data_IF_266011000833
#
_entry.id   IF_266011000833
#
_cell.length_a   1.000
_cell.length_b   1.000
_cell.length_c   1.000
_cell.angle_alpha   90.00
_cell.angle_beta   90.00
_cell.angle_gamma   90.00
#
_symmetry.space_group_name_H-M   'P 1'
#
loop_
_entity.id
_entity.type
_entity.pdbx_description
1 polymer ?
#
# COMPACT_ATOMS: atom_id res chain seq x y z
N UNK A 1 -35.79 3.53 15.56
CA UNK A 1 -35.64 4.55 15.95
C UNK A 1 -34.90 4.39 16.54
N UNK A 2 -34.42 4.30 16.49
CA UNK A 2 -33.45 5.63 17.04
C UNK A 2 -33.04 4.79 18.35
N UNK A 3 -32.59 4.53 18.75
CA UNK A 3 -32.22 5.19 19.97
C UNK A 3 -30.79 4.75 19.58
N UNK A 4 -30.34 4.44 19.06
CA UNK A 4 -28.75 3.93 18.45
C UNK A 4 -28.14 5.87 18.13
N UNK A 5 -29.30 6.37 17.65
CA UNK A 5 -29.03 7.61 17.07
C UNK A 5 -28.75 8.30 18.24
N UNK A 6 -28.91 8.53 19.45
CA UNK A 6 -28.40 9.37 20.40
C UNK A 6 -26.81 8.99 20.92
N UNK A 7 -26.36 7.91 20.04
CA UNK A 7 -24.93 8.46 20.03
C UNK A 7 -24.14 8.90 19.07
N UNK A 8 -24.66 9.35 17.67
CA UNK A 8 -24.17 9.34 16.96
C UNK A 8 -24.96 11.15 16.53
N UNK A 9 -24.31 12.04 16.28
CA UNK A 9 -25.01 13.35 16.25
C UNK A 9 -24.32 14.10 14.85
N UNK A 10 -25.98 14.88 14.66
CA UNK A 10 -25.19 15.42 13.90
C UNK A 10 -23.59 16.28 13.55
N UNK A 11 -23.15 16.48 14.63
CA UNK A 11 -21.89 17.70 14.95
C UNK A 11 -20.99 16.80 14.89
N UNK A 12 -21.55 15.26 15.12
CA UNK A 12 -20.01 14.02 15.15
C UNK A 12 -19.28 13.93 13.64
N UNK A 13 -20.83 13.91 12.56
CA UNK A 13 -20.58 13.71 11.36
C UNK A 13 -20.20 14.68 11.09
N UNK A 14 -20.39 15.78 11.09
CA UNK A 14 -20.02 17.29 10.42
C UNK A 14 -18.08 17.60 10.95
N UNK A 15 -18.09 17.33 12.17
CA UNK A 15 -16.28 17.49 12.65
C UNK A 15 -15.45 16.02 11.78
N UNK A 16 -16.63 15.56 12.02
CA UNK A 16 -15.50 14.47 11.08
C UNK A 16 -14.99 14.15 9.51
N UNK A 17 -16.30 14.83 9.13
CA UNK A 17 -16.16 15.25 7.58
C UNK A 17 -15.12 16.79 7.69
N UNK A 18 -15.45 17.58 8.51
CA UNK A 18 -14.32 18.23 7.73
C UNK A 18 -12.81 18.43 8.78
N UNK A 19 -12.82 17.04 9.66
CA UNK A 19 -11.47 16.96 9.63
C UNK A 19 -10.44 16.10 8.74
N UNK A 20 -11.45 15.30 7.83
CA UNK A 20 -11.06 14.52 7.05
C UNK A 20 -10.57 15.65 5.84
N UNK A 21 -11.52 16.32 5.13
CA UNK A 21 -11.11 17.47 4.68
C UNK A 21 -9.89 18.16 4.87
N UNK A 22 -9.84 18.44 5.92
CA UNK A 22 -8.76 19.07 6.34
C UNK A 22 -7.47 18.15 6.22
N UNK A 23 -7.61 17.40 6.65
CA UNK A 23 -6.78 15.59 6.64
C UNK A 23 -5.63 15.87 5.07
N UNK A 24 -6.72 15.98 4.64
CA UNK A 24 -6.67 15.85 3.00
C UNK A 24 -5.85 17.06 2.34
N UNK A 25 -6.37 17.82 2.46
CA UNK A 25 -5.81 19.55 1.94
C UNK A 25 -4.31 19.51 2.84
N UNK A 26 -4.18 19.34 3.91
CA UNK A 26 -2.46 19.36 5.10
C UNK A 26 -2.07 18.43 3.84
N UNK A 27 -2.33 17.09 4.04
CA UNK A 27 -1.45 16.09 3.13
C UNK A 27 -0.77 16.59 1.96
N UNK A 28 -1.56 17.32 1.17
CA UNK A 28 -1.18 17.49 -0.36
C UNK A 28 -0.16 18.91 -0.09
N UNK A 29 -0.31 19.82 1.40
CA UNK A 29 0.82 20.46 1.08
C UNK A 29 2.15 20.17 1.70
N UNK A 30 1.94 19.26 2.43
CA UNK A 30 2.85 18.03 2.93
C UNK A 30 3.81 17.39 1.57
N UNK A 31 2.89 17.36 0.82
CA UNK A 31 3.48 16.53 -0.16
C UNK A 31 4.34 17.35 -1.70
N UNK A 32 3.88 18.61 -1.52
CA UNK A 32 4.16 19.59 -2.07
C UNK A 32 5.07 20.33 -1.65
N UNK A 33 5.97 20.10 -0.54
CA UNK A 33 6.99 20.40 0.83
C UNK A 33 7.68 19.38 0.27
N UNK A 34 7.33 18.25 0.59
CA UNK A 34 8.90 17.44 0.58
C UNK A 34 8.74 17.20 -1.11
N UNK A 35 8.07 17.41 -2.58
CA UNK A 35 8.75 17.04 -3.39
C UNK A 35 9.53 18.40 -3.93
N UNK A 36 9.13 19.03 -3.13
CA UNK A 36 10.43 20.46 -3.55
C UNK A 36 11.78 20.33 -2.59
N UNK A 37 11.61 19.81 -1.57
CA UNK A 37 12.96 19.41 -0.80
C UNK A 37 13.71 18.58 -1.61
N UNK A 38 13.12 17.37 -2.19
CA UNK A 38 13.64 16.41 -3.07
C UNK A 38 14.03 17.18 -4.45
N UNK A 39 13.50 17.89 -4.85
CA UNK A 39 14.13 18.51 -6.00
C UNK A 39 15.69 19.15 -5.41
N UNK A 40 15.44 19.91 -4.87
CA UNK A 40 16.53 20.71 -3.82
C UNK A 40 17.68 19.69 -3.67
N UNK A 41 17.39 18.47 -2.77
CA UNK A 41 18.55 17.61 -2.51
C UNK A 41 18.55 16.70 -3.76
N UNK A 42 18.07 16.69 -4.64
CA UNK A 42 18.86 16.23 -6.20
C UNK A 42 19.26 16.85 -6.86
N UNK A 43 19.23 18.69 -6.95
CA UNK A 43 19.91 18.98 -7.50
C UNK A 43 21.50 19.28 -6.31
N UNK A 44 22.06 19.14 -5.61
CA UNK A 44 22.55 19.42 -4.39
C UNK A 44 23.41 18.58 -4.51
N UNK A 45 22.80 16.90 -4.57
CA UNK A 45 23.96 15.73 -4.44
C UNK A 45 23.40 15.00 -5.37
N UNK A 46 22.56 14.74 -5.95
CA UNK A 46 21.79 13.87 -6.91
C UNK A 46 21.33 12.96 -6.27
N UNK A 47 20.04 12.05 -6.95
CA UNK A 47 18.84 11.71 -6.82
C UNK A 47 19.44 10.34 -5.72
N UNK A 48 19.01 10.14 -4.94
CA UNK A 48 18.79 8.49 -4.05
C UNK A 48 20.30 8.82 -3.24
N UNK A 49 21.07 9.96 -2.39
CA UNK A 49 21.59 10.24 -2.03
C UNK A 49 21.04 11.16 -0.47
N UNK A 50 21.60 10.67 0.57
CA UNK A 50 21.22 10.89 1.49
C UNK A 50 21.85 12.66 1.58
N UNK A 51 21.27 13.46 2.42
CA UNK A 51 21.40 15.01 2.49
C UNK A 51 20.79 15.66 3.59
N UNK A 52 21.52 16.55 4.13
CA UNK A 52 21.22 17.74 5.55
C UNK A 52 21.18 18.73 5.14
N UNK A 53 20.46 19.66 5.68
CA UNK A 53 20.56 21.19 5.67
C UNK A 53 20.03 21.61 6.93
N UNK A 54 20.63 22.69 7.50
CA UNK A 54 20.31 23.10 8.84
C UNK A 54 19.90 24.65 8.18
N UNK A 55 18.46 25.34 8.41
CA UNK A 55 17.94 26.36 8.33
C UNK A 55 17.48 26.76 9.18
N UNK A 56 17.70 28.42 10.33
CA UNK A 56 16.57 28.52 10.93
C UNK A 56 16.37 27.70 12.05
N UNK A 57 17.23 27.66 12.31
CA UNK A 57 17.45 26.18 13.87
C UNK A 57 16.56 25.06 13.06
N UNK A 58 16.48 24.83 12.13
CA UNK A 58 15.55 23.42 11.76
C UNK A 58 16.51 22.81 10.76
N UNK A 59 16.21 21.71 10.85
CA UNK A 59 17.36 20.86 10.77
C UNK A 59 16.36 19.80 8.54
N UNK A 60 16.61 20.19 7.43
CA UNK A 60 15.96 19.24 6.69
C UNK A 60 16.73 18.31 6.64
N UNK A 61 16.70 17.24 6.49
CA UNK A 61 17.60 15.93 6.01
C UNK A 61 17.00 15.05 5.47
N UNK A 62 17.54 14.27 4.48
CA UNK A 62 17.05 12.90 3.57
C UNK A 62 17.72 12.02 3.84
N UNK A 63 17.20 10.89 4.27
CA UNK A 63 17.32 9.59 4.40
C UNK A 63 17.10 9.19 3.36
N UNK A 64 18.31 7.83 2.96
CA UNK A 64 17.79 6.92 1.71
C UNK A 64 17.92 5.67 2.28
N UNK A 65 16.81 4.81 2.45
CA UNK A 65 16.37 3.79 2.61
C UNK A 65 17.39 2.61 1.37
N UNK A 66 18.08 1.18 1.30
CA UNK A 66 18.09 1.25 0.05
C UNK A 66 18.05 -0.43 0.45
N UNK A 67 17.23 -0.82 -0.57
CA UNK A 67 16.64 -2.52 -0.38
C UNK A 67 16.48 -3.40 -1.53
N UNK A 68 17.90 -4.14 -1.51
CA UNK A 68 18.33 -4.82 -2.65
C UNK A 68 17.62 -6.39 -2.33
N UNK A 69 17.27 -6.87 -3.63
CA UNK A 69 16.47 -8.47 -4.07
C UNK A 69 16.57 -9.02 -4.84
N UNK A 70 17.02 -10.04 -5.14
CA UNK A 70 17.48 -10.86 -6.20
C UNK A 70 15.95 -11.33 -7.26
N UNK A 71 16.74 -10.15 -8.58
CA UNK A 71 15.03 -10.49 -9.34
C UNK A 71 14.84 -11.82 -10.15
N UNK A 72 13.85 -12.71 -9.42
CA UNK A 72 13.70 -13.75 -9.45
C UNK A 72 13.98 -14.75 -11.02
N UNK A 73 13.42 -14.27 -11.78
CA UNK A 73 13.58 -15.31 -13.17
C UNK A 73 14.82 -14.89 -13.46
N UNK A 74 15.74 -13.51 -13.51
CA UNK A 74 16.96 -13.35 -14.25
C UNK A 74 17.95 -14.83 -12.84
N UNK A 75 17.64 -14.27 -11.74
CA UNK A 75 18.64 -15.30 -11.44
C UNK A 75 18.81 -16.79 -11.00
N UNK A 76 17.45 -17.02 -10.86
CA UNK A 76 17.71 -18.48 -11.54
C UNK A 76 17.87 -18.96 -12.02
N UNK A 77 17.62 -18.27 -12.99
CA UNK A 77 18.62 -18.54 -14.80
C UNK A 77 20.01 -18.83 -14.51
N UNK A 78 20.51 -17.83 -13.92
CA UNK A 78 21.51 -17.32 -13.75
C UNK A 78 22.55 -18.81 -13.16
N UNK A 79 21.75 -18.97 -11.71
CA UNK A 79 22.23 -20.09 -10.78
C UNK A 79 21.79 -21.31 -11.86
N UNK A 80 21.20 -21.57 -12.51
CA UNK A 80 21.05 -22.95 -13.44
C UNK A 80 22.47 -22.70 -14.13
N UNK A 81 23.04 -21.52 -15.02
CA UNK A 81 23.79 -21.87 -15.88
C UNK A 81 25.13 -22.18 -15.03
N UNK A 82 25.38 -21.22 -13.93
CA UNK A 82 26.48 -21.97 -12.63
C UNK A 82 26.47 -23.33 -11.99
N UNK A 83 25.49 -23.98 -12.58
CA UNK A 83 25.06 -25.16 -12.05
C UNK A 83 24.83 -25.23 -10.18
N UNK A 84 23.98 -23.98 -9.97
CA UNK A 84 23.79 -24.31 -8.35
C UNK A 84 22.64 -24.24 -8.07
N UNK A 85 22.01 -25.10 -8.76
CA UNK A 85 20.70 -25.39 -8.42
C UNK A 85 20.08 -25.45 -6.91
N UNK A 86 21.34 -25.72 -6.07
CA UNK A 86 20.65 -25.78 -4.69
C UNK A 86 20.20 -24.56 -4.29
N UNK A 87 20.98 -23.36 -4.74
CA UNK A 87 20.64 -21.97 -4.15
C UNK A 87 18.82 -21.72 -4.89
N UNK A 88 18.46 -22.91 -5.69
CA UNK A 88 17.27 -22.45 -5.86
C UNK A 88 16.04 -23.23 -4.83
N UNK A 89 15.07 -22.39 -4.51
CA UNK A 89 14.10 -22.38 -3.68
C UNK A 89 12.86 -22.87 -5.11
N UNK A 90 12.08 -24.10 -4.72
CA UNK A 90 11.03 -24.33 -5.40
C UNK A 90 9.28 -24.55 -4.48
N UNK A 91 9.00 -23.92 -4.51
CA UNK A 91 7.89 -23.25 -3.70
C UNK A 91 6.68 -23.67 -4.56
N UNK A 92 5.48 -24.83 -4.04
CA UNK A 92 4.28 -24.71 -4.13
C UNK A 92 3.36 -23.94 -3.83
N UNK A 93 2.38 -24.07 -5.02
CA UNK A 93 1.66 -22.38 -4.44
C UNK A 93 0.09 -22.75 -5.38
N UNK A 94 -0.65 -22.75 -4.75
CA UNK A 94 -2.21 -22.85 -5.52
C UNK A 94 -2.23 -21.42 -6.93
N UNK A 95 -2.51 -22.15 -7.95
CA UNK A 95 -2.74 -21.44 -8.96
C UNK A 95 -4.13 -20.51 -9.03
N UNK A 96 -4.48 -19.49 -8.55
CA UNK A 96 -5.92 -19.11 -8.19
C UNK A 96 -6.43 -18.67 -9.65
N UNK A 97 -5.96 -18.53 -10.62
CA UNK A 97 -6.15 -18.25 -11.82
C UNK A 97 -7.07 -19.54 -12.33
N UNK A 98 -6.69 -20.88 -12.40
CA UNK A 98 -6.44 -21.84 -12.95
C UNK A 98 -7.51 -22.44 -11.93
N UNK A 99 -7.88 -22.39 -10.47
CA UNK A 99 -8.43 -22.94 -9.71
C UNK A 99 -9.96 -22.24 -10.26
N UNK A 100 -10.11 -21.22 -10.27
CA UNK A 100 -11.28 -20.35 -10.76
C UNK A 100 -11.76 -20.82 -12.14
N UNK A 101 -10.86 -21.43 -12.84
CA UNK A 101 -11.23 -22.16 -14.06
C UNK A 101 -11.95 -23.11 -14.28
N UNK A 102 -11.04 -24.10 -13.46
CA UNK A 102 -11.85 -25.24 -13.00
C UNK A 102 -13.12 -25.58 -11.99
N UNK A 103 -13.48 -24.25 -11.57
CA UNK A 103 -14.57 -24.16 -10.70
C UNK A 103 -15.78 -23.95 -11.85
N UNK A 104 -15.16 -22.91 -12.72
CA UNK A 104 -16.38 -22.30 -13.80
C UNK A 104 -16.82 -23.78 -14.74
N UNK A 105 -15.58 -24.99 -15.46
CA UNK A 105 -15.90 -25.88 -16.27
C UNK A 105 -16.44 -26.75 -15.34
N UNK A 106 -16.79 -27.10 -14.16
CA UNK A 106 -17.00 -27.87 -13.02
C UNK A 106 -16.02 -29.09 -12.84
N UNK A 107 -15.17 -28.90 -13.16
CA UNK A 107 -14.05 -29.74 -13.14
C UNK A 107 -13.59 -29.74 -11.34
N UNK A 108 -14.08 -28.96 -10.71
CA UNK A 108 -13.68 -28.93 -9.05
C UNK A 108 -14.88 -27.81 -8.59
N UNK A 109 -15.32 -28.69 -7.37
CA UNK A 109 -16.69 -27.92 -6.76
C UNK A 109 -15.81 -27.20 -5.31
N UNK A 110 -16.78 -25.95 -5.22
CA UNK A 110 -16.77 -25.19 -4.25
C UNK A 110 -16.30 -25.84 -3.10
N UNK A 111 -16.98 -26.85 -2.80
CA UNK A 111 -17.35 -27.70 -1.46
C UNK A 111 -15.91 -28.14 -1.50
N UNK A 112 -15.10 -29.00 -2.20
CA UNK A 112 -14.07 -29.50 -2.19
C UNK A 112 -13.13 -28.94 -1.57
N UNK A 113 -12.98 -27.70 -1.95
CA UNK A 113 -11.88 -27.09 -1.29
C UNK A 113 -12.78 -25.79 -0.07
N UNK A 114 -13.56 -26.83 0.85
CA UNK A 114 -13.85 -26.17 1.80
C UNK A 114 -12.82 -25.99 3.23
N UNK A 115 -13.02 -24.94 3.58
CA UNK A 115 -11.91 -24.41 4.61
C UNK A 115 -10.46 -24.21 3.76
N UNK A 116 -9.98 -24.15 2.62
CA UNK A 116 -9.00 -23.73 2.25
C UNK A 116 -9.45 -22.13 1.80
N UNK A 117 -9.85 -21.67 1.72
CA UNK A 117 -10.08 -20.28 1.67
C UNK A 117 -9.96 -19.20 3.08
N UNK A 118 -8.96 -18.36 2.93
CA UNK A 118 -8.82 -17.12 3.52
C UNK A 118 -9.26 -15.95 3.70
N UNK A 119 -10.49 -15.64 4.63
CA UNK A 119 -11.30 -14.20 4.13
C UNK A 119 -10.99 -13.34 5.46
N UNK A 120 -10.34 -12.03 4.91
CA UNK A 120 -10.40 -11.26 5.46
C UNK A 120 -11.17 -9.76 5.72
N UNK A 121 -11.47 -9.25 6.51
CA UNK A 121 -12.82 -8.12 6.44
C UNK A 121 -12.00 -7.01 7.00
N UNK A 122 -12.03 -5.54 6.25
CA UNK A 122 -11.40 -4.57 6.68
C UNK A 122 -12.68 -3.72 6.50
N UNK A 123 -13.02 -3.33 7.69
CA UNK A 123 -14.03 -1.92 7.97
C UNK A 123 -13.53 -1.21 7.38
N UNK A 124 -14.45 0.15 6.48
CA UNK A 124 -14.06 1.63 6.60
C UNK A 124 -15.02 2.02 6.64
N UNK A 125 -14.42 3.70 7.13
CA UNK A 125 -15.92 4.30 7.38
C UNK A 125 -15.63 6.11 6.62
N UNK A 126 -16.84 6.48 5.44
CA UNK A 126 -17.09 7.46 5.11
C UNK A 126 -18.12 8.17 5.85
N UNK A 127 -17.64 9.91 5.61
CA UNK A 127 -18.96 10.58 5.59
C UNK A 127 -19.24 11.61 4.46
N UNK A 128 -20.05 11.74 3.62
CA UNK A 128 -20.62 12.36 2.72
C UNK A 128 -21.55 13.16 2.77
N UNK A 129 -21.56 14.60 2.55
CA UNK A 129 -22.38 15.02 1.78
C UNK A 129 -23.51 14.38 0.65
N UNK A 130 -24.71 14.14 1.17
CA UNK A 130 -25.73 14.17 -0.10
C UNK A 130 -26.47 15.75 -0.25
N UNK A 131 -25.60 15.13 -1.67
CA UNK A 131 -25.37 16.70 -2.27
C UNK A 131 -26.98 16.33 -3.75
N UNK A 132 -28.06 17.19 -3.59
CA UNK A 132 -28.75 16.98 -4.46
C UNK A 132 -28.21 17.28 -6.26
N UNK A 133 -28.49 16.86 -6.62
CA UNK A 133 -28.08 16.94 -7.38
C UNK A 133 -28.15 18.10 -8.14
#
# INVERSE_FOLDING_TARGET
>A
MKQNDSFITDEMLVKYYELNKKKKEIELEMTQLKDTFHDYFNNLVGPDNKAEVTINGYKLQRQIRKVEKYNEEITVRRLEELQMSDLIQVVKKPDDVKIKSAIQLGLLSEQQLEGCIVTNYSPAISVKTLTPR
#
